data_IF_332390679315
#
_entry.id   IF_332390679315
#
_cell.length_a   1.000
_cell.length_b   1.000
_cell.length_c   1.000
_cell.angle_alpha   90.00
_cell.angle_beta   90.00
_cell.angle_gamma   90.00
#
_symmetry.space_group_name_H-M   'P 1'
#
loop_
_entity.id
_entity.type
_entity.pdbx_description
1 polymer ?
#
# COMPACT_ATOMS: atom_id res chain seq x y z
N UNK A 1 5.51 12.35 -0.51
CA UNK A 1 6.39 11.20 -0.89
C UNK A 1 6.57 11.28 -2.40
N UNK A 2 7.71 10.78 -2.79
CA UNK A 2 8.30 10.78 -4.15
C UNK A 2 8.60 9.10 -4.29
N UNK A 3 8.30 9.26 -5.77
CA UNK A 3 7.99 8.30 -6.57
C UNK A 3 9.53 7.87 -7.33
N UNK A 4 10.33 6.32 -7.70
CA UNK A 4 11.08 6.17 -8.34
C UNK A 4 11.06 6.83 -9.49
N UNK A 5 12.32 7.15 -10.35
CA UNK A 5 12.71 7.07 -11.91
C UNK A 5 11.97 6.28 -12.44
N UNK A 6 11.60 5.05 -12.19
CA UNK A 6 10.70 4.29 -13.09
C UNK A 6 8.75 3.78 -12.63
N UNK A 7 8.90 4.76 -12.02
CA UNK A 7 7.22 4.84 -11.72
C UNK A 7 6.39 5.22 -12.61
N UNK A 8 6.37 5.45 -13.66
CA UNK A 8 6.12 6.33 -15.10
C UNK A 8 5.22 7.79 -14.23
N UNK A 9 4.08 7.83 -15.23
CA UNK A 9 3.35 9.53 -14.93
C UNK A 9 2.72 9.59 -13.45
N UNK A 10 3.01 10.37 -12.79
CA UNK A 10 1.99 9.84 -11.42
C UNK A 10 0.88 11.03 -11.72
N UNK A 11 -0.22 10.62 -11.39
CA UNK A 11 -1.48 10.90 -11.16
C UNK A 11 -2.13 10.67 -10.12
N UNK A 12 -2.79 11.86 -9.84
CA UNK A 12 -3.71 11.80 -8.12
C UNK A 12 -4.77 12.07 -8.56
N UNK A 13 -5.98 11.78 -8.69
CA UNK A 13 -7.40 12.31 -8.72
C UNK A 13 -8.69 12.87 -6.94
N UNK A 14 -7.44 12.30 -5.78
CA UNK A 14 -7.71 12.93 -4.72
C UNK A 14 -8.91 11.50 -3.90
N UNK A 15 -9.22 10.65 -4.53
CA UNK A 15 -10.15 9.82 -4.17
C UNK A 15 -9.77 8.04 -4.38
N UNK A 16 -9.72 7.41 -3.32
CA UNK A 16 -9.00 6.14 -3.65
C UNK A 16 -9.79 5.29 -4.41
N UNK A 17 -11.18 5.50 -3.82
CA UNK A 17 -12.32 4.62 -4.47
C UNK A 17 -12.67 4.88 -5.75
N UNK A 18 -12.44 5.98 -6.47
CA UNK A 18 -12.39 6.81 -8.05
C UNK A 18 -10.87 6.31 -8.30
N UNK A 19 -9.72 6.21 -7.77
CA UNK A 19 -8.65 5.64 -8.02
C UNK A 19 -8.61 4.06 -8.73
N UNK A 20 -8.98 3.49 -7.77
CA UNK A 20 -9.12 2.04 -8.18
C UNK A 20 -10.29 1.41 -8.75
N UNK A 21 -10.76 2.27 -9.48
CA UNK A 21 -11.76 2.39 -10.26
C UNK A 21 -11.42 2.42 -11.79
N UNK A 22 -10.31 3.71 -11.85
CA UNK A 22 -9.64 3.98 -13.09
C UNK A 22 -8.86 2.54 -13.36
N UNK A 23 -8.32 2.21 -11.90
CA UNK A 23 -7.34 0.83 -12.19
C UNK A 23 -8.03 -0.40 -13.06
N UNK A 24 -9.21 -0.60 -12.26
CA UNK A 24 -10.40 -1.75 -12.93
C UNK A 24 -10.11 -1.49 -14.60
N UNK A 25 -10.86 -0.13 -15.04
CA UNK A 25 -11.02 0.22 -15.87
C UNK A 25 -9.51 0.23 -16.62
N UNK A 26 -8.73 -0.34 -16.85
CA UNK A 26 -7.79 -0.19 -17.41
C UNK A 26 -6.96 1.77 -17.92
N UNK A 27 -7.76 2.73 -17.15
CA UNK A 27 -7.19 4.09 -17.55
C UNK A 27 -5.99 4.32 -16.52
N UNK A 28 -6.05 3.96 -15.49
CA UNK A 28 -4.91 3.92 -14.39
C UNK A 28 -3.86 2.71 -14.46
N UNK A 29 -2.78 2.68 -14.80
CA UNK A 29 -1.73 1.14 -15.03
C UNK A 29 -2.14 0.65 -13.49
N UNK A 30 -1.71 1.58 -12.50
CA UNK A 30 -1.37 0.93 -11.00
C UNK A 30 -1.86 2.12 -10.16
N UNK A 31 -1.89 1.24 -9.11
CA UNK A 31 -2.12 2.58 -7.60
C UNK A 31 -1.40 1.86 -6.73
N UNK A 32 -0.97 3.25 -6.08
CA UNK A 32 -0.07 2.79 -4.89
C UNK A 32 -0.92 3.82 -3.65
N UNK A 33 -1.96 3.04 -2.80
CA UNK A 33 -2.09 3.87 -1.58
C UNK A 33 -1.91 3.70 -0.06
N UNK A 34 -1.84 4.84 0.13
CA UNK A 34 -1.28 4.95 1.72
C UNK A 34 -2.64 5.83 2.78
N UNK A 35 -2.53 5.29 3.89
CA UNK A 35 -3.61 5.64 4.57
C UNK A 35 -4.95 5.78 4.18
N UNK A 36 -5.22 4.39 3.99
CA UNK A 36 -6.52 4.38 3.37
C UNK A 36 -7.17 4.15 4.55
N UNK A 37 -9.04 4.17 4.84
CA UNK A 37 -9.85 3.83 5.84
C UNK A 37 -10.36 2.64 4.91
N UNK A 38 -10.88 1.43 5.96
CA UNK A 38 -11.45 0.20 4.78
C UNK A 38 -12.62 0.98 4.00
N UNK A 39 -13.52 1.70 4.06
CA UNK A 39 -14.63 2.29 3.77
C UNK A 39 -14.01 2.88 2.65
N UNK A 40 -12.89 3.55 2.64
CA UNK A 40 -12.40 4.13 1.45
C UNK A 40 -11.77 3.16 -0.05
N UNK A 41 -11.63 1.54 0.32
CA UNK A 41 -10.53 1.15 -0.58
C UNK A 41 -12.06 -0.48 -0.32
N UNK A 42 -13.00 -0.69 0.17
CA UNK A 42 -13.85 -1.61 0.30
C UNK A 42 -14.68 -2.38 -1.11
N UNK A 43 -15.35 -0.90 -1.71
CA UNK A 43 -15.84 -1.09 -3.08
C UNK A 43 -15.04 -1.39 -3.65
N UNK A 44 -13.60 -0.28 -4.73
CA UNK A 44 -12.89 -0.65 -5.10
C UNK A 44 -12.28 -1.68 -5.45
N UNK A 45 -11.88 -2.13 -4.32
CA UNK A 45 -10.83 -3.72 -4.17
C UNK A 45 -11.88 -4.70 -4.97
N UNK A 46 -13.31 -4.68 -4.62
CA UNK A 46 -14.09 -6.17 -4.59
C UNK A 46 -14.14 -5.46 -6.50
N UNK A 47 -14.27 -4.46 -7.13
CA UNK A 47 -14.65 -4.15 -8.44
C UNK A 47 -13.10 -4.64 -9.26
N UNK A 48 -12.24 -3.83 -8.85
CA UNK A 48 -10.80 -4.34 -9.31
C UNK A 48 -10.67 -5.78 -9.51
N UNK A 49 -10.94 -6.64 -8.24
CA UNK A 49 -10.41 -8.27 -8.02
C UNK A 49 -11.78 -8.79 -9.44
N UNK A 50 -12.99 -8.28 -9.13
CA UNK A 50 -14.10 -9.22 -9.90
C UNK A 50 -13.26 -8.91 -11.59
N UNK A 51 -12.77 -7.16 -12.06
CA UNK A 51 -12.10 -7.06 -12.96
C UNK A 51 -10.48 -7.86 -13.45
N UNK A 52 -10.20 -8.72 -12.82
CA UNK A 52 -8.83 -9.20 -12.82
C UNK A 52 -7.70 -8.59 -12.76
N UNK A 53 -7.93 -7.79 -11.66
CA UNK A 53 -6.46 -7.38 -10.64
C UNK A 53 -6.55 -7.75 -9.36
N UNK A 54 -5.49 -7.63 -9.48
CA UNK A 54 -4.78 -8.18 -8.18
C UNK A 54 -4.92 -6.77 -6.92
N UNK A 55 -4.53 -7.07 -5.42
CA UNK A 55 -3.84 -5.82 -4.80
C UNK A 55 -3.22 -7.00 -3.58
N UNK A 56 -2.19 -5.98 -3.64
CA UNK A 56 -0.71 -6.56 -2.69
C UNK A 56 -0.68 -5.46 -1.74
N UNK A 57 -0.44 -5.91 -0.47
CA UNK A 57 -0.40 -5.18 1.05
C UNK A 57 1.09 -5.17 1.30
N UNK A 58 1.65 -3.89 2.13
CA UNK A 58 3.01 -4.07 2.56
C UNK A 58 3.23 -4.56 3.41
N UNK A 59 4.34 -5.34 4.01
CA UNK A 59 4.67 -5.92 5.12
C UNK A 59 5.64 -5.08 5.88
N UNK A 60 5.62 -5.17 6.98
CA UNK A 60 6.80 -4.65 7.48
C UNK A 60 7.79 -5.76 8.15
N UNK A 61 8.98 -5.15 7.16
CA UNK A 61 9.87 -6.46 7.57
C UNK A 61 10.83 -6.33 8.80
N UNK A 62 11.26 -7.09 9.66
CA UNK A 62 11.93 -6.56 10.80
C UNK A 62 13.06 -6.07 10.53
N UNK A 63 13.76 -5.31 11.50
CA UNK A 63 14.96 -4.57 11.52
C UNK A 63 16.02 -5.25 11.03
N UNK A 64 16.24 -7.25 11.46
CA UNK A 64 17.70 -7.11 11.35
C UNK A 64 17.45 -8.17 9.94
N UNK A 65 16.10 -8.46 9.11
CA UNK A 65 16.45 -8.68 8.04
C UNK A 65 16.16 -7.74 6.29
N UNK A 66 16.65 -6.49 7.06
CA UNK A 66 16.69 -5.08 6.59
C UNK A 66 18.08 -4.74 5.96
N UNK A 67 19.01 -5.34 6.71
CA UNK A 67 20.64 -5.19 6.39
C UNK A 67 21.46 -6.71 5.39
N UNK A 68 20.36 -7.80 4.86
CA UNK A 68 20.74 -8.28 3.88
C UNK A 68 20.17 -7.52 2.14
N UNK A 69 19.62 -6.17 2.12
CA UNK A 69 19.09 -5.29 1.05
C UNK A 69 17.90 -6.43 0.33
N UNK A 70 17.44 -7.00 1.53
CA UNK A 70 16.13 -8.15 0.44
C UNK A 70 15.05 -7.86 1.33
N UNK A 71 13.92 -7.33 0.28
CA UNK A 71 12.71 -7.43 0.13
C UNK A 71 11.62 -6.39 1.06
N UNK A 72 10.86 -5.53 0.23
CA UNK A 72 9.72 -4.71 0.39
C UNK A 72 8.87 -6.37 0.16
N UNK A 73 8.69 -6.84 1.61
CA UNK A 73 7.37 -7.81 1.31
C UNK A 73 6.09 -7.33 1.02
N UNK A 74 5.86 -7.46 -0.51
CA UNK A 74 4.49 -7.22 -0.63
C UNK A 74 4.10 -8.65 -0.30
N UNK A 75 2.33 -8.11 0.28
CA UNK A 75 1.84 -9.86 0.60
C UNK A 75 0.33 -9.37 -0.62
N UNK A 76 -0.13 -11.00 -0.66
CA UNK A 76 -1.47 -10.89 -1.15
C UNK A 76 -2.68 -10.06 -0.27
N UNK A 77 -3.85 -9.51 -0.58
CA UNK A 77 -4.40 -9.04 0.08
C UNK A 77 -5.28 -9.59 0.74
N UNK A 78 -4.81 -10.08 2.12
CA UNK A 78 -6.04 -11.04 3.20
C UNK A 78 -6.94 -10.04 3.88
N UNK A 79 -6.97 -9.77 5.15
CA UNK A 79 -7.69 -8.74 5.60
C UNK A 79 -6.75 -7.26 5.66
N UNK A 80 -7.49 -6.36 5.14
CA UNK A 80 -7.37 -4.84 5.34
C UNK A 80 -7.10 -4.32 6.50
N UNK A 81 -8.30 -4.82 7.75
CA UNK A 81 -7.96 -4.36 9.08
C UNK A 81 -8.22 -5.55 10.08
N UNK A 82 -7.13 -5.62 10.88
CA UNK A 82 -7.53 -6.86 11.86
C UNK A 82 -8.13 -6.58 12.85
N UNK A 83 -9.41 -6.85 12.94
CA UNK A 83 -10.73 -7.17 13.99
C UNK A 83 -10.53 -8.22 14.38
N UNK A 84 -10.28 -7.89 16.11
CA UNK A 84 -10.26 -9.11 16.85
C UNK A 84 -11.59 -10.23 16.51
N UNK A 85 -11.52 -11.16 16.47
CA UNK A 85 -12.62 -12.07 16.39
C UNK A 85 -12.99 -12.25 17.61
N UNK A 86 -12.75 -12.02 18.58
CA UNK A 86 -13.18 -12.39 19.78
C UNK A 86 -14.68 -11.85 20.01
N UNK A 87 -15.58 -11.03 19.24
CA UNK A 87 -16.52 -10.07 19.30
C UNK A 87 -16.89 -9.05 19.99
N UNK A 88 -15.47 -8.48 20.66
CA UNK A 88 -15.23 -7.12 21.00
C UNK A 88 -14.80 -6.39 20.25
N UNK A 89 -15.19 -5.98 18.95
CA UNK A 89 -14.24 -4.80 17.97
C UNK A 89 -14.92 -3.65 18.74
N UNK A 90 -14.06 -2.48 18.87
CA UNK A 90 -14.05 -1.39 19.22
C UNK A 90 -14.63 -0.42 18.12
N UNK A 91 -15.43 0.55 18.38
CA UNK A 91 -15.70 1.80 17.26
C UNK A 91 -13.89 2.17 16.31
N UNK A 92 -13.09 1.60 17.29
CA UNK A 92 -11.45 2.48 17.22
C UNK A 92 -10.71 1.75 15.98
N UNK A 93 -11.46 0.50 16.27
CA UNK A 93 -10.71 -0.77 15.57
C UNK A 93 -11.09 -0.50 14.02
N UNK A 94 -12.17 -0.12 13.51
CA UNK A 94 -12.53 0.02 12.29
C UNK A 94 -12.42 2.07 11.92
N UNK A 95 -11.67 2.45 12.28
CA UNK A 95 -11.08 3.80 12.05
C UNK A 95 -9.60 3.58 11.80
N UNK A 96 -8.67 2.31 11.92
CA UNK A 96 -7.04 2.03 11.61
C UNK A 96 -7.37 2.16 10.37
N UNK A 97 -6.07 2.95 9.81
CA UNK A 97 -5.55 3.23 8.43
C UNK A 97 -5.33 1.49 8.25
N UNK A 98 -5.41 1.05 6.69
CA UNK A 98 -4.68 0.43 6.14
C UNK A 98 -2.81 0.62 6.21
N UNK A 99 -2.36 -0.76 5.84
CA UNK A 99 -1.07 -0.66 5.72
C UNK A 99 -1.31 -0.51 3.98
N UNK A 100 -0.02 0.62 3.94
CA UNK A 100 0.29 0.73 2.10
C UNK A 100 -0.28 -0.45 1.47
N UNK A 101 -0.79 -0.44 0.09
CA UNK A 101 -1.04 -1.39 -0.63
C UNK A 101 -0.84 -1.06 -2.39
N UNK A 102 -0.64 -2.01 -3.30
CA UNK A 102 -0.62 -1.81 -4.69
C UNK A 102 -1.53 -2.48 -5.63
N UNK A 103 -2.26 -1.74 -5.95
CA UNK A 103 -3.47 -2.36 -6.67
C UNK A 103 -2.98 -2.43 -8.40
N UNK A 104 -3.20 -3.17 -8.92
CA UNK A 104 -2.56 -3.34 -10.37
C UNK A 104 -3.70 -4.60 -11.11
N UNK A 105 -3.73 -4.84 -12.68
CA UNK A 105 -4.14 -5.72 -13.05
C UNK A 105 -2.61 -6.96 -12.68
N UNK A 106 -3.21 -8.50 -12.77
CA UNK A 106 -2.46 -9.40 -12.36
C UNK A 106 -1.54 -9.47 -13.36
N UNK A 107 -1.82 -9.25 -14.64
CA UNK A 107 -0.62 -8.87 -15.82
C UNK A 107 0.85 -8.61 -15.56
N UNK A 108 0.81 -7.07 -14.59
CA UNK A 108 1.96 -6.59 -14.39
C UNK A 108 2.32 -6.15 -12.78
N UNK A 109 1.21 -7.00 -12.14
CA UNK A 109 1.42 -6.80 -10.65
C UNK A 109 2.61 -7.09 -9.98
N UNK A 110 3.08 -8.47 -10.53
CA UNK A 110 4.38 -8.98 -10.23
C UNK A 110 5.42 -8.41 -10.19
N UNK A 111 5.76 -7.33 -11.54
CA UNK A 111 6.74 -7.12 -11.85
C UNK A 111 6.44 -5.16 -11.36
N UNK A 112 5.51 -4.70 -11.01
CA UNK A 112 4.83 -3.64 -10.50
C UNK A 112 5.73 -3.64 -8.85
N UNK A 113 5.54 -5.08 -8.30
CA UNK A 113 5.48 -4.75 -6.55
C UNK A 113 7.09 -5.08 -6.57
N UNK A 114 8.17 -5.46 -7.46
CA UNK A 114 9.29 -5.53 -7.44
C UNK A 114 10.30 -4.25 -7.90
N UNK A 115 9.19 -3.61 -8.34
CA UNK A 115 9.85 -1.92 -8.97
C UNK A 115 9.67 -0.91 -7.69
N UNK A 116 8.20 -0.89 -7.01
CA UNK A 116 7.95 -0.17 -6.11
C UNK A 116 8.45 -0.30 -4.93
N UNK A 117 9.49 0.21 -4.69
CA UNK A 117 9.93 0.38 -3.21
C UNK A 117 9.89 1.52 -2.19
N UNK A 118 9.68 1.13 -0.90
CA UNK A 118 9.24 2.02 -0.04
C UNK A 118 10.54 2.99 0.23
N UNK A 119 10.34 4.36 -0.40
CA UNK A 119 11.54 4.93 0.12
C UNK A 119 12.00 5.00 1.90
N UNK A 120 12.77 4.30 2.05
CA UNK A 120 13.76 3.99 3.78
C UNK A 120 12.92 5.32 4.64
N UNK A 121 12.19 5.18 5.21
CA UNK A 121 12.30 6.29 6.57
C UNK A 121 13.46 6.28 7.18
N UNK A 122 14.35 6.25 6.61
CA UNK A 122 16.20 5.71 6.76
C UNK A 122 16.66 6.72 7.55
N UNK A 123 16.46 7.23 8.80
CA UNK A 123 17.86 7.62 9.42
C UNK A 123 18.00 8.97 9.75
N UNK A 124 17.24 9.59 8.60
CA UNK A 124 17.82 11.19 8.52
C UNK A 124 16.71 12.14 9.49
N UNK A 125 15.95 11.64 10.20
CA UNK A 125 15.79 12.03 11.35
C UNK A 125 15.87 12.25 12.91
N UNK A 126 17.21 11.05 12.72
CA UNK A 126 17.76 11.13 13.87
C UNK A 126 19.01 11.49 14.11
N UNK A 127 19.54 11.90 12.79
CA UNK A 127 20.83 12.30 12.54
C UNK A 127 20.61 14.21 12.92
N UNK A 128 19.35 14.44 13.06
CA UNK A 128 18.93 15.60 13.69
C UNK A 128 18.88 16.03 15.19
N UNK A 129 18.34 14.81 15.72
CA UNK A 129 18.09 15.04 17.39
C UNK A 129 19.31 14.83 18.01
N UNK A 130 20.09 14.29 17.96
CA UNK A 130 21.56 13.90 18.22
C UNK A 130 22.45 15.11 17.98
N UNK A 131 22.33 16.17 17.29
CA UNK A 131 23.23 17.26 17.63
C UNK A 131 22.98 18.60 18.14
N UNK A 132 21.69 18.57 18.94
CA UNK A 132 21.40 19.22 19.87
C UNK A 132 22.15 19.19 21.03
N UNK A 133 22.93 19.83 21.37
CA UNK A 133 23.20 19.48 22.51
C UNK A 133 23.75 21.26 22.82
#
# INVERSE_FOLDING_TARGET
GGFGTKSGELRMAGSIAYELALVALGVTQYAVVCGAHLWDVAAGISILTESGGNVLKHVKVPLGSRIIGSVDAWEEIGRLVEISETGHSKYEDFRKLSPPFLAAPASIISEMSANIVSKNIGIRGMTGALFKR
#
